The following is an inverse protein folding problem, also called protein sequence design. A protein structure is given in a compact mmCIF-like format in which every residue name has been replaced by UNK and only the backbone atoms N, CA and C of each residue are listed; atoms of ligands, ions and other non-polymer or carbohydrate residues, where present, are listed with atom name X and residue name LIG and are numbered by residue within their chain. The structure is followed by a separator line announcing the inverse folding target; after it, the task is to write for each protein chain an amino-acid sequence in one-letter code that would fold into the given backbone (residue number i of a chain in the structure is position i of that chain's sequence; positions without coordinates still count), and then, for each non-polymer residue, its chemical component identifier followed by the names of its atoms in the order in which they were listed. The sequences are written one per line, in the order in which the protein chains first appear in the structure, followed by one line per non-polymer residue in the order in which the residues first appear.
data_IF_864295125705
#
_entry.id   IF_864295125705
#
_cell.length_a   1.000
_cell.length_b   1.000
_cell.length_c   1.000
_cell.angle_alpha   90.00
_cell.angle_beta   90.00
_cell.angle_gamma   90.00
#
_symmetry.space_group_name_H-M   'P 1'
#
loop_
_entity.id
_entity.type
_entity.pdbx_description
1 polymer ?
#
# COMPACT_ATOMS: atom_id res chain seq x y z
N UNK A 1 9.66 -13.28 37.36
CA UNK A 1 8.36 -13.04 36.30
C UNK A 1 8.75 -11.67 35.58
N UNK A 2 9.18 -11.64 34.28
CA UNK A 2 9.07 -10.89 33.41
C UNK A 2 8.32 -10.70 32.66
N UNK A 3 7.61 -9.36 33.07
CA UNK A 3 6.32 -8.48 32.40
C UNK A 3 6.08 -8.04 30.73
N UNK A 4 5.61 -9.32 30.69
CA UNK A 4 5.31 -9.77 29.12
C UNK A 4 3.82 -8.94 28.71
N UNK A 5 3.74 -7.74 28.11
CA UNK A 5 2.69 -7.24 27.06
C UNK A 5 2.79 -5.35 26.92
N UNK A 6 3.77 -4.81 27.03
CA UNK A 6 4.04 -3.70 26.46
C UNK A 6 4.58 -3.08 24.92
N UNK A 7 4.49 -3.76 24.28
CA UNK A 7 5.67 -3.98 23.21
C UNK A 7 4.70 -3.92 21.82
N UNK A 8 3.64 -4.14 21.19
CA UNK A 8 3.24 -3.67 20.02
C UNK A 8 3.02 -2.70 19.71
N UNK A 9 1.75 -1.49 20.41
CA UNK A 9 1.56 -0.36 19.91
C UNK A 9 2.55 0.88 19.88
N UNK A 10 4.05 1.02 20.58
CA UNK A 10 4.75 1.56 20.82
C UNK A 10 6.04 1.01 19.74
N UNK A 11 6.17 -0.53 19.44
CA UNK A 11 6.52 -0.55 18.23
C UNK A 11 6.04 0.23 17.11
N UNK A 12 4.50 0.43 16.24
CA UNK A 12 4.29 0.71 15.45
C UNK A 12 4.44 2.19 15.31
N UNK A 13 4.34 3.01 16.34
CA UNK A 13 4.81 4.23 16.67
C UNK A 13 6.27 4.78 16.29
N UNK A 14 7.11 4.10 17.07
CA UNK A 14 8.17 3.78 17.11
C UNK A 14 8.42 3.58 15.34
N UNK A 15 8.04 2.83 15.06
CA UNK A 15 8.67 2.59 13.20
C UNK A 15 7.60 3.43 12.11
N UNK A 16 6.44 4.24 13.08
CA UNK A 16 5.81 5.02 12.05
C UNK A 16 6.62 6.59 12.05
N UNK A 17 7.26 6.83 13.17
CA UNK A 17 7.99 7.88 13.75
C UNK A 17 9.10 7.92 13.08
N UNK A 18 10.17 6.83 12.73
CA UNK A 18 11.01 6.32 12.43
C UNK A 18 10.90 6.44 10.54
N UNK A 19 10.33 6.26 10.13
CA UNK A 19 9.70 6.39 8.63
C UNK A 19 9.39 7.72 8.61
N UNK A 20 8.96 8.51 9.23
CA UNK A 20 8.01 9.95 9.15
C UNK A 20 9.76 10.93 8.74
N UNK A 21 10.95 10.43 9.64
CA UNK A 21 11.76 11.07 9.54
C UNK A 21 12.53 11.01 8.71
N UNK A 22 12.94 9.97 7.39
CA UNK A 22 13.20 9.74 6.27
C UNK A 22 12.52 10.57 4.72
N UNK A 23 13.11 11.65 4.39
CA UNK A 23 12.39 12.15 3.41
C UNK A 23 11.96 11.94 1.98
N UNK A 24 12.35 11.06 1.82
CA UNK A 24 11.94 10.00 0.79
C UNK A 24 10.58 8.81 1.39
N UNK A 25 10.63 8.57 2.67
CA UNK A 25 9.49 7.47 3.05
C UNK A 25 8.47 8.96 2.88
N UNK A 26 8.68 9.82 3.81
CA UNK A 26 7.52 11.14 4.17
C UNK A 26 6.83 11.04 3.17
N UNK A 27 7.40 11.69 1.61
CA UNK A 27 7.16 12.27 0.79
C UNK A 27 6.27 10.95 0.09
N UNK A 28 6.57 9.54 -0.01
CA UNK A 28 6.20 8.47 -0.39
C UNK A 28 4.91 8.52 0.33
N UNK A 29 4.85 8.41 1.59
CA UNK A 29 3.45 8.23 2.42
C UNK A 29 2.38 9.64 2.19
N UNK A 30 2.79 11.09 2.48
CA UNK A 30 1.92 11.62 1.69
C UNK A 30 1.51 11.58 0.26
N UNK A 31 2.12 11.40 -0.87
CA UNK A 31 1.71 11.02 -1.94
C UNK A 31 0.13 10.20 -1.59
N UNK A 32 0.99 8.58 -1.05
CA UNK A 32 -0.20 7.38 -1.14
C UNK A 32 -1.11 8.21 -0.44
N UNK A 33 -1.26 8.70 0.95
CA UNK A 33 -2.38 9.40 1.31
C UNK A 33 -3.37 9.86 0.85
N UNK A 34 -2.62 11.13 -0.12
CA UNK A 34 -3.35 12.04 -1.23
C UNK A 34 -3.98 11.34 -2.04
N UNK A 35 -3.52 10.24 -2.83
CA UNK A 35 -3.84 9.28 -4.01
C UNK A 35 -5.32 8.96 -3.31
N UNK A 36 -4.87 7.95 -1.99
CA UNK A 36 -5.95 6.95 -1.29
C UNK A 36 -7.52 7.84 -0.85
N UNK A 37 -7.23 9.19 -0.39
CA UNK A 37 -8.41 10.19 -0.08
C UNK A 37 -9.16 10.56 -1.23
N UNK A 38 -7.91 10.93 -2.38
CA UNK A 38 -8.89 11.43 -3.27
C UNK A 38 -9.58 10.41 -4.21
N UNK A 39 -8.72 8.92 -4.39
CA UNK A 39 -9.34 7.73 -5.02
C UNK A 39 -10.68 7.45 -3.76
N UNK A 40 -10.90 7.75 -3.01
CA UNK A 40 -12.23 7.17 -2.47
C UNK A 40 -13.49 8.16 -2.66
N UNK A 41 -12.67 9.48 -2.71
CA UNK A 41 -13.59 10.81 -2.86
C UNK A 41 -14.80 10.11 -4.04
N UNK A 42 -13.70 10.01 -5.54
CA UNK A 42 -14.01 9.14 -6.41
C UNK A 42 -14.89 7.75 -6.71
N UNK A 43 -14.22 6.87 -5.77
CA UNK A 43 -15.16 5.64 -5.29
C UNK A 43 -16.67 5.69 -4.50
N UNK A 44 -16.84 6.62 -3.82
CA UNK A 44 -18.03 7.15 -3.41
C UNK A 44 -18.66 8.33 -3.90
N UNK A 45 -18.69 8.05 -5.17
CA UNK A 45 -19.65 9.15 -6.22
C UNK A 45 -19.99 10.89 -5.95
N UNK A 46 -18.47 11.16 -5.48
CA UNK A 46 -18.63 12.69 -4.91
C UNK A 46 -17.42 13.27 -5.50
N UNK A 47 -17.11 12.95 -6.73
CA UNK A 47 -16.50 13.31 -7.75
C UNK A 47 -16.10 12.88 -9.19
N UNK A 48 -15.49 13.22 -10.13
CA UNK A 48 -14.92 12.81 -11.24
C UNK A 48 -14.34 11.52 -11.24
N UNK A 49 -14.42 10.54 -11.89
CA UNK A 49 -13.54 9.13 -12.09
C UNK A 49 -12.08 9.42 -11.78
N UNK A 50 -11.48 9.36 -10.53
CA UNK A 50 -10.26 9.30 -9.81
C UNK A 50 -9.15 7.97 -10.47
N UNK A 51 -10.09 7.93 -11.33
CA UNK A 51 -9.41 6.26 -12.22
C UNK A 51 -7.41 6.41 -12.10
N UNK A 52 -7.14 7.50 -12.74
CA UNK A 52 -5.61 7.79 -12.53
C UNK A 52 -5.07 7.84 -11.22
N UNK A 53 -5.81 8.03 -10.09
CA UNK A 53 -5.24 8.72 -8.43
C UNK A 53 -5.24 7.04 -8.21
N UNK A 54 -6.43 6.22 -8.62
CA UNK A 54 -6.79 4.84 -8.03
C UNK A 54 -5.56 4.04 -8.83
N UNK A 55 -5.21 4.09 -9.61
CA UNK A 55 -4.08 3.28 -10.34
C UNK A 55 -2.42 3.67 -9.65
N UNK A 56 -2.70 5.07 -9.51
CA UNK A 56 -1.32 5.87 -8.54
C UNK A 56 -0.92 5.09 -7.38
N UNK A 57 -2.23 5.19 -6.80
CA UNK A 57 -1.90 4.38 -5.34
C UNK A 57 -2.06 3.17 -5.40
N UNK A 58 -2.55 2.24 -6.21
CA UNK A 58 -2.09 0.75 -6.18
C UNK A 58 -0.92 0.73 -7.09
N UNK A 59 -0.50 1.42 -7.54
CA UNK A 59 0.90 0.79 -8.31
C UNK A 59 1.57 1.52 -6.91
N UNK A 60 1.75 2.16 -6.15
CA UNK A 60 2.22 2.65 -4.87
C UNK A 60 2.42 1.10 -3.85
N UNK A 61 1.46 0.67 -3.65
CA UNK A 61 0.88 -0.40 -2.84
C UNK A 61 1.04 -1.97 -3.77
N UNK A 62 1.71 -1.89 -4.84
CA UNK A 62 1.50 -3.53 -6.01
C UNK A 62 1.91 -4.48 -5.22
N UNK A 63 2.94 -4.30 -4.36
CA UNK A 63 3.92 -5.65 -3.98
C UNK A 63 2.94 -6.21 -2.96
N UNK A 64 2.29 -5.53 -2.29
CA UNK A 64 1.53 -5.82 -1.02
C UNK A 64 -0.34 -6.33 -1.60
N UNK A 65 -0.56 -6.09 -3.24
CA UNK A 65 -1.50 -6.13 -3.75
C UNK A 65 -1.23 -7.34 -4.22
N UNK A 66 -0.56 -7.75 -4.86
CA UNK A 66 -0.01 -9.27 -5.47
C UNK A 66 -0.07 -10.01 -4.44
N UNK A 67 0.16 -9.89 -3.29
CA UNK A 67 0.21 -10.90 -2.17
C UNK A 67 -1.07 -10.58 -1.72
N UNK A 68 -1.61 -10.24 -1.22
CA UNK A 68 -3.03 -10.28 -1.46
C UNK A 68 -3.91 -11.49 -2.60
N UNK A 69 -3.76 -10.94 -3.72
CA UNK A 69 -4.70 -11.35 -4.42
C UNK A 69 -3.91 -12.48 -4.80
N UNK A 70 -2.69 -13.27 -4.79
CA UNK A 70 -2.03 -14.63 -4.62
C UNK A 70 -2.78 -14.78 -3.23
N UNK A 71 -2.45 -14.46 -2.28
CA UNK A 71 -3.66 -15.37 -1.24
C UNK A 71 -5.28 -15.87 -1.39
N UNK A 72 -5.36 -14.60 -2.04
CA UNK A 72 -7.38 -15.29 -2.29
C UNK A 72 -7.43 -16.19 -3.30
N UNK A 73 -6.30 -15.94 -4.20
CA UNK A 73 -6.56 -17.20 -5.57
C UNK A 73 -6.12 -18.68 -4.92
N UNK A 74 -4.99 -18.42 -4.10
CA UNK A 74 -4.58 -19.67 -3.62
C UNK A 74 -5.55 -20.11 -2.65
N UNK A 75 -6.50 -19.46 -1.38
CA UNK A 75 -7.17 -19.20 -0.43
C UNK A 75 -8.54 -20.18 -0.96
N UNK A 76 -9.04 -19.45 -2.65
CA UNK A 76 -10.29 -20.12 -3.31
C UNK A 76 -11.64 -19.27 -1.87
N UNK A 77 -10.92 -18.10 -1.44
CA UNK A 77 -12.31 -17.58 -0.44
C UNK A 77 -13.00 -17.13 -0.88
N UNK A 78 -12.96 -16.98 -2.28
CA UNK A 78 -14.53 -16.35 -3.36
C UNK A 78 -15.06 -17.76 -3.50
N UNK A 79 -14.50 -18.75 -3.83
CA UNK A 79 -15.87 -19.72 -3.76
C UNK A 79 -16.28 -20.51 -2.95
N UNK A 80 -15.49 -20.38 -1.34
CA UNK A 80 -16.24 -21.05 -0.58
C UNK A 80 -16.87 -20.03 0.32
N UNK A 81 -17.14 -18.89 0.49
CA UNK A 81 -18.05 -18.25 1.11
C UNK A 81 -19.67 -18.00 0.47
N UNK A 82 -19.96 -19.15 -0.02
CA UNK A 82 -21.28 -19.31 -0.14
C UNK A 82 -21.80 -19.56 -1.75
N UNK A 83 -20.80 -19.85 -2.65
CA UNK A 83 -21.00 -19.72 -4.26
C UNK A 83 -21.42 -18.87 -4.95
N UNK A 84 -21.80 -17.56 -3.73
CA UNK A 84 -21.92 -16.40 -4.51
C UNK A 84 -20.78 -15.47 -4.05
N UNK A 85 -20.27 -14.55 -5.32
CA UNK A 85 -19.43 -13.81 -5.98
C UNK A 85 -19.62 -12.12 -5.69
N UNK A 86 -19.44 -12.48 -4.05
CA UNK A 86 -19.85 -11.31 -2.94
C UNK A 86 -18.83 -9.81 -3.56
N UNK A 87 -17.79 -10.02 -3.84
CA UNK A 87 -17.35 -9.29 -4.60
C UNK A 87 -17.77 -8.23 -5.99
N UNK A 88 -18.14 -9.30 -6.72
CA UNK A 88 -18.93 -8.44 -8.08
C UNK A 88 -20.17 -7.93 -7.59
N UNK A 89 -21.22 -8.20 -6.51
CA UNK A 89 -22.58 -7.96 -6.61
C UNK A 89 -22.47 -6.65 -5.77
N UNK A 90 -21.39 -6.83 -4.71
CA UNK A 90 -21.53 -5.44 -3.43
C UNK A 90 -21.68 -3.91 -4.36
N UNK A 91 -22.24 -3.18 -3.90
CA UNK A 91 -21.75 -1.75 -4.31
C UNK A 91 -20.19 -1.64 -3.88
N UNK A 92 -19.54 -0.83 -4.95
CA UNK A 92 -18.00 -0.30 -4.76
C UNK A 92 -17.81 0.66 -2.95
N UNK A 93 -19.07 1.14 -2.75
CA UNK A 93 -18.45 2.34 -1.74
C UNK A 93 -18.18 1.64 -0.56
N UNK A 94 -18.47 0.65 -0.56
CA UNK A 94 -18.63 -0.39 0.50
C UNK A 94 -17.06 -1.12 0.80
N UNK A 95 -16.52 -1.16 0.16
CA UNK A 95 -14.75 -1.68 -0.19
C UNK A 95 -13.96 -0.38 0.29
N UNK A 96 -14.67 0.98 -0.17
CA UNK A 96 -14.14 2.50 0.14
C UNK A 96 -13.20 2.40 1.26
N UNK A 97 -13.54 2.02 3.01
CA UNK A 97 -13.25 1.68 4.26
C UNK A 97 -12.18 0.99 4.54
N UNK A 98 -12.41 -0.01 3.65
CA UNK A 98 -11.02 -1.13 3.12
C UNK A 98 -9.88 -1.08 2.79
N UNK A 99 -10.30 -0.08 1.09
CA UNK A 99 -9.23 0.45 0.44
C UNK A 99 -8.11 1.46 1.24
N UNK A 100 -8.99 2.38 2.04
CA UNK A 100 -8.09 3.44 3.04
C UNK A 100 -7.32 2.56 4.27
N UNK A 101 -7.97 1.79 4.55
CA UNK A 101 -7.07 0.86 5.27
C UNK A 101 -6.08 -0.20 5.07
N UNK A 102 -6.35 -0.37 3.87
CA UNK A 102 -4.87 -1.03 3.23
C UNK A 102 -3.65 -0.10 2.43
N UNK A 103 -4.62 0.91 2.19
CA UNK A 103 -3.48 1.78 1.51
C UNK A 103 -2.21 2.53 2.91
N UNK A 104 -3.43 2.81 4.25
CA UNK A 104 -2.71 3.22 5.32
C UNK A 104 -1.43 1.94 6.21
N UNK A 105 -1.93 0.84 5.96
CA UNK A 105 -0.97 -0.80 6.15
C UNK A 105 0.25 -1.27 5.59
N UNK A 106 -0.54 -0.97 4.36
CA UNK A 106 0.76 -1.18 2.72
C UNK A 106 1.66 0.04 2.90
N UNK A 107 1.30 1.24 3.17
CA UNK A 107 2.32 2.29 3.13
C UNK A 107 2.93 2.23 4.04
N UNK A 108 2.61 1.81 5.33
CA UNK A 108 3.41 2.06 6.31
C UNK A 108 4.41 1.06 5.86
N UNK A 109 4.60 -0.90 5.84
CA UNK A 109 5.24 -1.54 5.70
C UNK A 109 6.33 -0.93 4.27
N UNK A 110 5.91 -0.15 3.27
CA UNK A 110 6.29 0.10 2.54
C UNK A 110 7.21 1.59 2.60
N UNK A 111 6.76 2.36 3.42
CA UNK A 111 7.86 3.69 3.85
C UNK A 111 8.76 2.90 4.77
N UNK A 112 8.61 1.87 5.82
CA UNK A 112 9.21 1.54 6.48
C UNK A 112 10.70 0.62 5.72
N UNK A 113 10.15 0.27 4.47
CA UNK A 113 11.43 -0.85 3.87
C UNK A 113 12.12 0.81 2.68
N UNK A 114 11.33 1.53 2.24
CA UNK A 114 11.96 2.37 1.85
C UNK A 114 13.00 3.46 2.89
N UNK A 115 12.28 3.49 4.16
CA UNK A 115 13.48 4.08 5.43
C UNK A 115 14.67 3.42 5.56
N UNK A 116 14.45 1.82 5.07
CA UNK A 116 15.91 1.46 5.54
C UNK A 116 16.61 1.30 4.25
N UNK A 117 15.69 0.94 3.34
CA UNK A 117 16.55 0.75 1.82
C UNK A 117 17.45 2.01 1.86
N UNK A 118 16.72 3.48 1.81
CA UNK A 118 17.88 4.73 1.88
C UNK A 118 18.68 4.88 2.80
N UNK A 119 18.44 4.02 4.05
CA UNK A 119 19.75 4.25 4.93
C UNK A 119 20.85 3.39 4.28
N UNK A 120 20.71 2.25 4.06
CA UNK A 120 21.33 1.53 3.43
C UNK A 120 22.49 1.29 2.10
N UNK A 121 21.91 2.38 1.44
CA UNK A 121 22.18 2.77 0.30
C UNK A 121 23.13 4.01 0.37
N UNK A 122 22.92 4.72 1.33
CA UNK A 122 23.67 6.08 1.87
C UNK A 122 25.24 5.52 2.71
N UNK A 123 24.73 4.12 3.50
CA UNK A 123 26.02 3.58 4.21
C UNK A 123 26.59 3.00 3.05
N UNK A 124 26.54 2.67 1.42
CA UNK A 124 26.99 1.79 0.76
C UNK A 124 27.15 2.45 -0.53
N UNK A 125 27.65 4.35 0.11
CA UNK A 125 27.78 4.95 -0.98
C UNK A 125 27.15 5.46 -2.26
N UNK A 126 26.07 4.53 -2.41
CA UNK A 126 25.35 4.97 -3.54
C UNK A 126 23.85 5.77 -3.33
N UNK A 127 23.02 5.89 -4.45
CA UNK A 127 22.01 7.14 -4.59
C UNK A 127 21.06 6.40 -3.85
N UNK A 128 20.31 6.89 -2.83
CA UNK A 128 19.70 6.43 -1.87
C UNK A 128 17.84 6.46 -2.54
N UNK A 129 17.98 6.75 -3.78
CA UNK A 129 16.88 6.58 -4.54
C UNK A 129 16.54 6.18 -5.94
N UNK A 130 17.95 5.26 -6.28
CA UNK A 130 17.85 4.42 -7.14
C UNK A 130 16.98 2.85 -7.11
N UNK A 131 17.51 2.36 -5.91
CA UNK A 131 16.69 1.27 -5.53
C UNK A 131 15.12 1.53 -5.44
N UNK A 132 14.24 2.65 -4.65
CA UNK A 132 13.29 2.65 -4.88
C UNK A 132 12.58 3.11 -6.28
N UNK A 133 13.55 3.75 -6.97
CA UNK A 133 12.98 4.10 -8.52
C UNK A 133 12.95 2.84 -9.11
N UNK A 134 13.71 2.01 -9.20
CA UNK A 134 13.70 1.00 -9.89
C UNK A 134 12.33 -0.34 -9.40
N UNK A 135 12.42 -0.05 -8.33
CA UNK A 135 11.17 -0.96 -7.82
C UNK A 135 10.02 -0.08 -8.59
N UNK A 136 10.14 0.94 -8.16
CA UNK A 136 8.25 1.66 -8.65
C UNK A 136 8.27 1.99 -10.01
N UNK A 137 9.50 1.98 -10.81
CA UNK A 137 9.07 1.26 -12.32
C UNK A 137 8.54 0.07 -12.87
N UNK A 138 9.40 -0.15 -11.88
CA UNK A 138 8.87 -2.40 -12.61
C UNK A 138 7.59 -2.56 -12.01
N UNK A 139 7.19 -1.62 -10.88
CA UNK A 139 5.53 -2.59 -10.51
C UNK A 139 4.85 -1.67 -11.33
N UNK A 140 5.16 -0.44 -12.11
CA UNK A 140 4.63 0.40 -12.83
C UNK A 140 4.11 -0.34 -14.23
N UNK A 141 5.21 -0.82 -14.79
CA UNK A 141 5.05 -1.76 -15.96
C UNK A 141 4.34 -2.89 -15.90
N UNK A 142 4.68 -3.50 -14.79
CA UNK A 142 4.09 -4.64 -14.24
C UNK A 142 2.02 -4.63 -14.05
N UNK A 143 2.10 -3.50 -13.81
CA UNK A 143 0.37 -2.82 -14.06
C UNK A 143 0.07 -2.66 -15.28
N UNK A 144 0.71 -1.83 -15.88
CA UNK A 144 0.30 -1.30 -17.48
C UNK A 144 0.50 -2.79 -18.17
N UNK A 145 1.65 -3.90 -18.34
CA UNK A 145 1.26 -4.90 -18.79
C UNK A 145 -0.16 -5.85 -18.38
N UNK A 146 -0.86 -5.98 -17.18
CA UNK A 146 -1.61 -6.22 -16.85
C UNK A 146 -2.60 -5.22 -17.12
N UNK A 147 -2.93 -4.22 -17.30
CA UNK A 147 -4.46 -3.82 -17.91
C UNK A 147 -4.06 -2.92 -19.51
N UNK A 148 -3.34 -3.80 -19.86
CA UNK A 148 -3.23 -3.69 -21.79
C UNK A 148 -3.66 -5.07 -22.32
#
# INVERSE_FOLDING_TARGET
MKLVGKATPDRIKKAAVLAWREPLSRVYVVLLAVCALWAMVGGAGLGEHGWLVRAVAVVLTMPWFLLVHLFLLITQVNSWLLGYDFYSASPGWLFEPLWVLYCATTGLLTARLLARWSRAARRAGTAPWVVPAVVFTFFAAVFAVWHA
#
